data_IF_492730758035
#
_entry.id   IF_492730758035
#
_cell.length_a   1.000
_cell.length_b   1.000
_cell.length_c   1.000
_cell.angle_alpha   90.00
_cell.angle_beta   90.00
_cell.angle_gamma   90.00
#
_symmetry.space_group_name_H-M   'P 1'
#
loop_
_entity.id
_entity.type
_entity.pdbx_description
1 polymer ?
#
# COMPACT_ATOMS: atom_id res chain seq x y z
N UNK A 1 24.70 12.67 0.47
CA UNK A 1 23.42 13.23 1.22
C UNK A 1 23.03 11.51 1.97
N UNK A 2 22.61 11.78 2.99
CA UNK A 2 21.51 11.15 3.55
C UNK A 2 20.09 10.92 3.39
N UNK A 3 19.09 9.79 3.17
CA UNK A 3 17.95 10.07 2.70
C UNK A 3 17.30 9.35 4.47
N UNK A 4 16.49 10.31 4.76
CA UNK A 4 15.62 9.18 5.99
C UNK A 4 14.70 8.41 5.16
N UNK A 5 14.64 6.78 5.75
CA UNK A 5 13.85 5.73 4.45
C UNK A 5 12.31 6.46 4.20
N UNK A 6 11.76 5.95 4.06
CA UNK A 6 10.17 5.93 3.44
C UNK A 6 9.37 4.88 3.81
N UNK A 7 8.80 5.14 5.31
CA UNK A 7 7.59 3.84 5.66
C UNK A 7 6.90 3.69 4.92
N UNK A 8 6.93 2.53 4.36
CA UNK A 8 5.78 2.04 3.72
C UNK A 8 5.09 0.29 4.32
N UNK A 9 4.09 0.66 3.65
CA UNK A 9 3.02 -0.92 4.01
C UNK A 9 2.10 -0.78 2.58
N UNK A 10 1.86 -2.49 2.54
CA UNK A 10 1.09 -2.82 1.51
C UNK A 10 0.14 -3.68 1.93
N UNK A 11 -1.42 -2.76 1.25
CA UNK A 11 -2.72 -3.44 1.17
C UNK A 11 -2.90 -4.45 0.23
N UNK A 12 -3.12 -5.96 0.25
CA UNK A 12 -2.72 -6.77 -0.34
C UNK A 12 -2.14 -7.55 -0.52
N UNK A 13 -2.21 -9.10 0.32
CA UNK A 13 -1.18 -10.19 0.44
C UNK A 13 -1.37 -11.10 -0.44
N UNK A 14 -1.50 -10.93 -1.57
CA UNK A 14 -2.10 -12.26 -2.53
C UNK A 14 -0.74 -12.76 -3.01
N UNK A 15 -0.47 -13.73 -4.17
CA UNK A 15 0.74 -14.65 -5.19
C UNK A 15 1.60 -12.86 -5.52
N UNK A 16 0.86 -11.70 -5.86
CA UNK A 16 1.52 -10.77 -6.56
C UNK A 16 2.44 -9.89 -5.46
N UNK A 17 1.92 -9.99 -4.38
CA UNK A 17 2.65 -9.34 -3.70
C UNK A 17 3.97 -10.13 -3.09
N UNK A 18 4.42 -11.37 -2.69
CA UNK A 18 5.61 -11.87 -2.85
C UNK A 18 6.62 -11.14 -3.46
N UNK A 19 6.47 -10.66 -4.62
CA UNK A 19 7.98 -10.09 -5.40
C UNK A 19 8.07 -8.61 -4.98
N UNK A 20 7.17 -7.89 -4.68
CA UNK A 20 6.76 -6.38 -4.19
C UNK A 20 7.14 -6.45 -2.66
N UNK A 21 7.04 -7.20 -2.03
CA UNK A 21 7.32 -7.26 -0.11
C UNK A 21 8.65 -8.12 -0.21
N UNK A 22 9.43 -8.88 -1.25
CA UNK A 22 10.42 -9.17 -1.28
C UNK A 22 11.79 -7.99 -1.97
N UNK A 23 11.48 -7.41 -3.37
CA UNK A 23 12.33 -6.31 -3.28
C UNK A 23 12.15 -5.37 -2.51
N UNK A 24 11.23 -4.55 -1.89
CA UNK A 24 11.09 -3.45 -0.94
C UNK A 24 11.68 -4.17 0.17
N UNK A 25 12.19 -5.04 0.93
CA UNK A 25 12.74 -5.50 2.07
C UNK A 25 13.96 -5.72 1.70
N UNK A 26 14.63 -6.04 0.69
CA UNK A 26 15.79 -6.09 0.26
C UNK A 26 17.20 -5.66 -0.68
N UNK A 27 16.05 -4.54 -1.94
CA UNK A 27 16.72 -4.35 -3.12
C UNK A 27 16.34 -2.96 -2.81
N UNK A 28 15.54 -1.99 -1.79
CA UNK A 28 15.37 -0.64 -1.57
C UNK A 28 15.81 -0.16 -0.54
N UNK A 29 17.07 0.60 -0.59
CA UNK A 29 17.34 0.94 1.31
C UNK A 29 16.72 2.12 1.54
N UNK A 30 15.92 2.99 0.46
CA UNK A 30 14.88 3.99 0.77
C UNK A 30 13.58 3.82 1.29
N UNK A 31 13.61 2.22 1.46
CA UNK A 31 12.16 1.70 1.93
C UNK A 31 12.42 1.36 2.86
N UNK A 32 11.53 1.37 3.70
CA UNK A 32 11.03 0.62 5.38
C UNK A 32 10.15 0.23 5.05
N UNK A 33 10.30 -1.07 4.72
CA UNK A 33 8.59 -1.63 4.80
C UNK A 33 8.20 -2.62 6.39
N UNK A 34 7.12 -1.67 6.55
CA UNK A 34 7.18 -1.96 8.07
C UNK A 34 5.70 -2.87 8.37
N UNK A 35 5.12 -2.83 7.24
CA UNK A 35 3.63 -3.87 7.50
C UNK A 35 2.98 -4.42 6.12
N UNK A 36 2.12 -5.35 6.26
CA UNK A 36 0.95 -5.64 5.28
C UNK A 36 0.07 -6.14 6.15
N UNK A 37 -1.04 -5.77 5.03
CA UNK A 37 -2.91 -6.00 5.33
C UNK A 37 -3.07 -7.41 3.85
N UNK A 38 -4.64 -7.55 4.35
CA UNK A 38 -5.38 -8.26 3.39
C UNK A 38 -6.52 -8.23 4.15
N UNK A 39 -7.63 -8.08 3.64
CA UNK A 39 -8.83 -8.72 3.96
C UNK A 39 -9.36 -10.29 4.39
N UNK A 40 -8.07 -11.36 3.81
CA UNK A 40 -8.14 -12.73 4.29
C UNK A 40 -7.35 -12.58 5.37
N UNK A 41 -6.97 -12.50 6.77
CA UNK A 41 -5.79 -12.82 7.38
C UNK A 41 -4.88 -13.09 7.57
N UNK A 42 -5.19 -14.56 7.39
CA UNK A 42 -4.47 -15.67 6.82
C UNK A 42 -3.56 -14.96 5.90
N UNK A 43 -3.53 -14.98 4.68
CA UNK A 43 -2.46 -14.45 3.80
C UNK A 43 -2.01 -13.11 4.44
N UNK A 44 -2.32 -12.37 5.00
CA UNK A 44 -1.52 -11.10 5.44
C UNK A 44 -0.37 -11.29 6.65
N UNK A 45 -0.77 -12.83 7.38
CA UNK A 45 -0.23 -13.28 8.59
C UNK A 45 0.94 -13.81 8.34
N UNK A 46 0.74 -14.96 6.47
CA UNK A 46 1.65 -15.84 6.34
C UNK A 46 2.29 -14.71 5.18
N UNK A 47 2.04 -13.78 5.01
CA UNK A 47 3.36 -12.95 4.57
C UNK A 47 4.47 -11.86 5.42
N UNK A 48 3.55 -11.55 6.89
CA UNK A 48 4.21 -11.02 7.66
C UNK A 48 4.98 -11.70 8.19
N UNK A 49 5.22 -13.17 8.43
CA UNK A 49 5.90 -14.16 8.79
C UNK A 49 6.81 -13.98 7.55
N UNK A 50 6.33 -14.44 6.59
CA UNK A 50 7.73 -14.83 5.86
C UNK A 50 8.49 -13.58 5.79
N UNK A 51 8.08 -12.38 5.30
CA UNK A 51 9.18 -11.24 5.16
C UNK A 51 9.45 -10.27 6.41
N UNK A 52 8.98 -10.86 7.68
CA UNK A 52 9.56 -10.26 8.94
C UNK A 52 9.04 -8.97 8.90
N UNK A 53 7.64 -8.75 8.91
CA UNK A 53 7.10 -7.70 8.85
C UNK A 53 5.91 -7.58 9.90
N UNK A 54 5.40 -6.45 10.13
CA UNK A 54 4.16 -6.78 10.75
C UNK A 54 2.84 -6.82 10.51
N UNK A 55 2.24 -8.12 10.56
CA UNK A 55 0.77 -8.20 10.27
C UNK A 55 -0.06 -6.26 10.65
N UNK A 56 -1.10 -6.43 9.64
CA UNK A 56 -1.59 -4.51 9.83
C UNK A 56 -2.90 -5.08 9.53
N UNK A 57 -3.91 -4.20 10.20
CA UNK A 57 -5.45 -3.91 9.62
C UNK A 57 -5.07 -2.86 7.98
N UNK A 58 -6.17 -2.54 7.99
CA UNK A 58 -6.05 -1.38 6.97
C UNK A 58 -6.14 -0.07 7.66
N UNK A 59 -7.26 -0.39 8.51
CA UNK A 59 -7.15 0.62 9.59
C UNK A 59 -5.81 1.07 10.45
N UNK A 60 -5.15 0.30 10.54
CA UNK A 60 -3.82 0.28 11.43
C UNK A 60 -2.66 0.78 9.91
N UNK A 61 -2.69 0.59 9.14
CA UNK A 61 -1.98 1.44 7.99
C UNK A 61 -2.18 2.60 8.09
N UNK A 62 -3.65 2.89 7.36
CA UNK A 62 -4.08 4.26 7.22
C UNK A 62 -4.22 5.43 8.19
N UNK A 63 -4.21 4.51 9.56
CA UNK A 63 -4.21 5.80 10.40
C UNK A 63 -2.61 5.64 11.35
N UNK A 64 -1.75 5.24 10.89
CA UNK A 64 -0.37 5.62 11.36
C UNK A 64 0.40 6.65 10.39
N UNK A 65 0.72 7.78 11.48
CA UNK A 65 0.91 8.91 11.44
C UNK A 65 2.41 8.73 10.43
N UNK A 66 3.20 7.80 10.83
CA UNK A 66 4.91 7.28 10.16
C UNK A 66 4.62 6.83 8.76
N UNK A 67 3.82 6.28 8.37
CA UNK A 67 3.41 5.79 6.65
C UNK A 67 2.82 6.46 6.11
N UNK A 68 4.22 6.61 5.39
CA UNK A 68 3.78 7.95 4.20
C UNK A 68 3.59 7.16 2.77
N UNK A 69 3.84 6.13 2.48
CA UNK A 69 3.88 5.14 0.90
C UNK A 69 2.63 3.85 1.73
N UNK A 70 1.70 3.56 0.54
CA UNK A 70 0.88 2.47 0.81
C UNK A 70 1.06 2.12 -0.69
N UNK A 71 1.28 0.60 -1.24
CA UNK A 71 1.07 -0.03 -1.79
C UNK A 71 -0.04 -0.70 -2.14
N UNK A 72 -0.73 -0.61 -3.44
CA UNK A 72 -1.97 -0.96 -2.87
C UNK A 72 -1.74 -2.38 -4.54
N UNK A 73 -1.82 -3.32 -3.74
CA UNK A 73 -1.56 -5.01 -4.24
C UNK A 73 -2.88 -6.11 -4.47
N UNK A 74 -4.70 -4.74 -4.16
CA UNK A 74 -5.26 -5.41 -4.13
C UNK A 74 -6.22 -6.36 -5.14
N UNK A 75 -7.12 -6.89 -5.25
CA UNK A 75 -7.67 -6.99 -6.65
C UNK A 75 -8.21 -6.12 -7.58
N UNK A 76 -8.45 -5.97 -9.01
CA UNK A 76 -8.60 -5.04 -9.65
C UNK A 76 -9.69 -4.36 -9.35
N UNK A 77 -10.54 -5.13 -9.14
CA UNK A 77 -12.17 -4.59 -8.68
C UNK A 77 -12.14 -3.75 -7.43
N UNK A 78 -11.04 -3.67 -6.32
CA UNK A 78 -11.04 -3.17 -5.37
C UNK A 78 -10.00 -1.85 -5.17
N UNK A 79 -9.16 -1.33 -6.38
CA UNK A 79 -7.96 -1.01 -6.41
C UNK A 79 -8.68 0.65 -5.95
N UNK A 80 -9.75 1.11 -7.06
CA UNK A 80 -9.79 2.40 -7.06
C UNK A 80 -10.45 2.52 -5.43
N UNK A 81 -11.37 1.73 -4.84
CA UNK A 81 -11.67 2.27 -3.40
C UNK A 81 -10.35 2.44 -2.42
N UNK A 82 -9.50 1.20 -2.47
CA UNK A 82 -8.44 1.55 -1.70
C UNK A 82 -7.85 2.81 -2.12
N UNK A 83 -7.29 3.09 -3.00
CA UNK A 83 -6.72 3.78 -3.41
C UNK A 83 -6.94 5.37 -3.24
N UNK A 84 -8.16 5.21 -3.34
CA UNK A 84 -9.01 6.27 -2.47
C UNK A 84 -8.97 6.12 -1.28
N UNK A 85 -8.87 5.47 -0.41
CA UNK A 85 -8.76 5.74 0.99
C UNK A 85 -7.37 5.81 1.53
N UNK A 86 -6.23 5.18 0.72
CA UNK A 86 -5.26 5.67 0.88
C UNK A 86 -4.67 7.02 0.57
N UNK A 87 -4.85 7.64 -0.60
CA UNK A 87 -5.16 9.19 -0.78
C UNK A 87 -5.82 10.49 -0.10
N UNK A 88 -7.08 9.78 0.72
CA UNK A 88 -7.89 10.52 1.90
C UNK A 88 -7.15 10.44 3.11
N UNK A 89 -6.08 9.43 3.54
CA UNK A 89 -5.42 9.20 4.71
C UNK A 89 -4.57 10.50 4.20
N UNK A 90 -4.19 10.98 3.25
CA UNK A 90 -3.04 11.65 3.13
C UNK A 90 -1.33 11.45 2.89
N UNK A 91 -1.84 10.17 2.45
CA UNK A 91 -1.23 9.15 2.09
C UNK A 91 -0.40 8.87 0.26
N UNK A 92 0.66 8.86 -0.05
CA UNK A 92 1.33 8.33 -1.05
C UNK A 92 1.05 7.03 -1.81
N UNK A 93 0.22 6.62 -2.75
CA UNK A 93 -0.36 5.44 -3.29
C UNK A 93 0.35 4.76 -4.78
N UNK A 94 1.07 3.84 -4.33
CA UNK A 94 1.33 3.48 -5.47
C UNK A 94 0.07 1.98 -6.04
N UNK A 95 -0.36 2.12 -6.62
CA UNK A 95 -1.36 1.00 -7.58
C UNK A 95 -0.69 0.51 -7.88
N UNK A 96 -1.36 -1.11 -8.26
CA UNK A 96 -0.98 -1.95 -9.54
C UNK A 96 -2.36 -1.37 -10.34
N UNK A 97 -1.72 -2.41 -11.96
CA UNK A 97 -2.94 -1.91 -12.56
C UNK A 97 -3.84 -3.12 -12.94
N UNK A 98 -5.21 -2.41 -13.42
CA UNK A 98 -5.82 -1.28 -13.35
C UNK A 98 -5.90 -0.30 -11.97
N UNK A 99 -5.59 0.84 -12.36
CA UNK A 99 -5.62 1.77 -11.14
C UNK A 99 -7.37 1.39 -10.64
N UNK A 100 -8.55 1.94 -11.63
CA UNK A 100 -9.70 2.12 -11.76
C UNK A 100 -10.04 1.59 -12.98
N UNK A 101 -11.69 1.53 -12.83
CA UNK A 101 -12.75 0.43 -13.84
C UNK A 101 -12.87 1.74 -14.67
N UNK A 102 -13.32 3.06 -14.45
CA UNK A 102 -13.64 4.13 -14.91
C UNK A 102 -12.99 5.23 -15.34
N UNK A 103 -13.05 5.86 -16.60
CA UNK A 103 -12.44 7.69 -16.34
C UNK A 103 -13.09 8.49 -15.20
N UNK A 104 -14.38 8.41 -14.89
CA UNK A 104 -14.82 9.11 -13.60
C UNK A 104 -13.94 8.93 -12.46
N UNK A 105 -13.72 7.92 -12.20
CA UNK A 105 -12.82 6.98 -11.03
C UNK A 105 -11.72 7.58 -10.69
N UNK A 106 -11.05 7.54 -11.75
CA UNK A 106 -9.97 8.32 -12.15
C UNK A 106 -9.51 9.82 -11.80
N UNK A 107 -10.51 10.81 -12.45
CA UNK A 107 -10.72 11.95 -12.13
C UNK A 107 -10.82 12.30 -10.75
N UNK A 108 -11.49 11.18 -9.87
CA UNK A 108 -11.79 11.47 -8.06
C UNK A 108 -10.62 10.95 -7.57
N UNK A 109 -9.65 10.17 -8.50
CA UNK A 109 -8.62 9.65 -7.66
C UNK A 109 -7.27 11.05 -8.01
N UNK A 110 -7.63 11.55 -8.91
CA UNK A 110 -6.74 12.19 -9.16
C UNK A 110 -7.10 13.98 -8.17
N UNK A 111 -8.28 14.01 -7.84
CA UNK A 111 -9.36 15.44 -7.38
C UNK A 111 -8.65 15.16 -5.96
N UNK A 112 -9.14 14.08 -5.26
CA UNK A 112 -8.26 13.91 -3.93
C UNK A 112 -6.55 13.93 -3.90
N UNK A 113 -5.86 13.35 -4.44
CA UNK A 113 -4.40 13.25 -5.05
C UNK A 113 -4.20 14.96 -4.87
N UNK A 114 -5.13 16.13 -5.41
CA UNK A 114 -4.56 17.29 -5.20
C UNK A 114 -4.95 18.22 -4.12
N UNK A 115 -6.22 17.41 -3.97
CA UNK A 115 -6.45 18.51 -2.17
C UNK A 115 -5.55 17.87 -1.47
N UNK A 116 -5.04 16.64 -1.16
CA UNK A 116 -4.19 16.24 -0.23
C UNK A 116 -2.60 16.25 -0.21
N UNK A 117 -2.41 16.55 -1.11
CA UNK A 117 -1.01 16.80 -2.25
C UNK A 117 -0.11 15.64 -1.72
#
# INVERSE_FOLDING_TARGET
MQYKPVKTAVIGSGMISNIYLSNLKNRFSIIDLVGCSDIVSEKSKAQAEKHGIRQMTNEEILNDPEIELVLNLTYASAHYEVSRQILSAGKHCYSEKMMCLTLEEAHELDRIRKENN
#
